data_IF_028677601408
#
_entry.id   IF_028677601408
#
_cell.length_a   1.000
_cell.length_b   1.000
_cell.length_c   1.000
_cell.angle_alpha   90.00
_cell.angle_beta   90.00
_cell.angle_gamma   90.00
#
_symmetry.space_group_name_H-M   'P 1'
#
loop_
_entity.id
_entity.type
_entity.pdbx_description
1 polymer ?
#
# COMPACT_ATOMS: atom_id res chain seq x y z
N UNK A 1 -3.70 8.07 -15.82
CA UNK A 1 -3.75 8.34 -14.79
C UNK A 1 -4.93 9.07 -14.40
N UNK A 2 -6.00 8.35 -14.16
CA UNK A 2 -7.38 9.31 -14.44
C UNK A 2 -7.34 10.53 -13.03
N UNK A 3 -7.75 11.54 -13.23
CA UNK A 3 -8.12 12.72 -12.35
C UNK A 3 -8.54 12.10 -10.93
N UNK A 4 -8.96 11.49 -10.28
CA UNK A 4 -9.75 11.25 -8.98
C UNK A 4 -8.28 9.84 -8.73
N UNK A 5 -7.42 8.99 -8.81
CA UNK A 5 -6.48 8.43 -8.77
C UNK A 5 -5.23 9.29 -8.39
N UNK A 6 -4.83 10.99 -8.93
CA UNK A 6 -3.99 11.66 -9.10
C UNK A 6 -4.44 12.43 -7.46
N UNK A 7 -5.52 12.22 -7.27
CA UNK A 7 -5.68 13.31 -6.00
C UNK A 7 -6.02 12.11 -4.87
N UNK A 8 -5.95 10.76 -5.05
CA UNK A 8 -6.04 9.53 -4.02
C UNK A 8 -4.46 9.90 -3.93
N UNK A 9 -3.50 9.10 -4.67
CA UNK A 9 -2.26 9.35 -4.77
C UNK A 9 -2.08 10.53 -3.92
N UNK A 10 -2.07 11.94 -4.10
CA UNK A 10 -1.08 12.94 -3.89
C UNK A 10 -1.83 13.38 -1.97
N UNK A 11 -3.46 12.80 -1.89
CA UNK A 11 -3.73 13.30 -0.61
C UNK A 11 -3.11 11.87 0.48
N UNK A 12 -3.13 10.74 -0.21
CA UNK A 12 -2.30 9.62 0.70
C UNK A 12 -0.98 9.93 0.74
N UNK A 13 0.04 10.84 0.05
CA UNK A 13 1.53 11.20 0.48
C UNK A 13 1.28 12.22 1.47
N UNK A 14 0.02 13.21 1.34
CA UNK A 14 0.20 14.14 2.22
C UNK A 14 0.09 13.57 3.23
N UNK A 15 -1.01 12.58 3.75
CA UNK A 15 -1.03 11.73 5.12
C UNK A 15 -0.06 11.22 5.00
N UNK A 16 1.10 10.45 4.89
CA UNK A 16 2.47 10.14 4.87
C UNK A 16 3.44 10.50 5.42
N UNK A 17 3.26 11.95 4.72
CA UNK A 17 3.92 12.84 5.14
C UNK A 17 3.74 13.61 6.97
N UNK A 18 2.58 14.07 7.38
CA UNK A 18 1.79 14.12 8.52
C UNK A 18 2.18 13.16 9.66
N UNK A 19 2.01 11.94 9.02
CA UNK A 19 2.59 11.13 9.87
C UNK A 19 4.11 10.87 10.35
N UNK A 20 5.25 11.06 9.45
CA UNK A 20 6.19 11.01 9.28
C UNK A 20 7.18 12.29 10.25
N UNK A 21 6.25 13.72 10.21
CA UNK A 21 6.19 15.01 10.47
C UNK A 21 6.11 14.70 12.03
N UNK A 22 5.25 13.78 12.60
CA UNK A 22 4.76 14.07 14.06
C UNK A 22 3.36 14.49 13.87
N UNK A 23 2.83 14.88 12.88
CA UNK A 23 1.75 16.04 13.08
C UNK A 23 -0.07 15.14 13.15
N UNK A 24 0.50 13.72 12.63
CA UNK A 24 -0.39 13.19 12.89
C UNK A 24 0.12 11.92 13.80
N UNK A 25 -1.17 11.15 14.48
CA UNK A 25 -0.32 10.41 15.36
C UNK A 25 -0.49 8.37 15.17
N UNK A 26 -1.23 8.85 13.62
CA UNK A 26 -1.57 7.26 13.45
C UNK A 26 -0.39 6.82 13.01
N UNK A 27 -0.62 5.63 13.00
CA UNK A 27 0.71 4.22 12.60
C UNK A 27 0.48 3.97 11.19
N UNK A 28 1.52 4.58 10.94
CA UNK A 28 2.05 4.58 9.06
C UNK A 28 1.96 2.44 8.86
N UNK A 29 0.81 1.51 8.02
CA UNK A 29 1.35 0.12 8.00
C UNK A 29 1.35 0.21 6.65
N UNK A 30 2.82 -0.36 5.96
CA UNK A 30 2.83 -0.97 5.14
C UNK A 30 2.63 -2.31 4.88
N UNK A 31 1.55 -2.91 3.98
CA UNK A 31 1.24 -4.21 4.61
C UNK A 31 0.57 -5.10 3.20
N UNK A 32 1.15 -5.96 2.83
CA UNK A 32 0.71 -6.93 1.41
C UNK A 32 1.72 -7.77 1.19
N UNK A 33 1.21 -8.83 0.11
CA UNK A 33 1.89 -9.73 -0.57
C UNK A 33 3.42 -9.27 -0.73
N UNK A 34 4.41 -10.57 -0.59
CA UNK A 34 5.93 -10.17 -0.45
C UNK A 34 6.11 -9.61 -1.66
N UNK A 35 5.69 -10.05 -3.27
CA UNK A 35 5.53 -10.04 -4.61
C UNK A 35 4.25 -10.23 -5.16
N UNK A 36 4.03 -9.71 -5.79
CA UNK A 36 2.72 -9.77 -6.58
C UNK A 36 3.09 -10.55 -8.22
N UNK A 37 2.72 -11.49 -8.19
CA UNK A 37 2.84 -12.32 -9.55
C UNK A 37 1.01 -13.44 -10.21
N UNK A 38 0.26 -12.75 -9.49
CA UNK A 38 -0.95 -12.85 -9.42
C UNK A 38 -1.75 -11.91 -9.70
N UNK A 39 -2.70 -11.03 -10.35
CA UNK A 39 -2.74 -9.92 -10.61
C UNK A 39 -4.50 -10.13 -10.15
N UNK A 40 -5.27 -10.85 -10.12
CA UNK A 40 -6.47 -11.65 -9.86
C UNK A 40 -6.53 -11.15 -8.24
N UNK A 41 -5.56 -12.19 -7.62
CA UNK A 41 -5.55 -12.35 -6.31
C UNK A 41 -4.74 -11.26 -4.88
N UNK A 42 -4.12 -10.54 -6.07
CA UNK A 42 -3.62 -8.81 -5.51
C UNK A 42 -4.64 -7.81 -5.24
N UNK A 43 -5.46 -7.70 -6.34
CA UNK A 43 -7.14 -7.08 -6.29
C UNK A 43 -8.24 -7.65 -5.42
N UNK A 44 -8.08 -9.03 -5.00
CA UNK A 44 -8.55 -9.66 -3.74
C UNK A 44 -8.60 -9.02 -2.84
N UNK A 45 -7.43 -8.95 -2.49
CA UNK A 45 -6.30 -8.28 -1.78
C UNK A 45 -6.36 -7.21 -1.05
N UNK A 46 -6.95 -6.48 -1.98
CA UNK A 46 -6.77 -4.81 -2.53
C UNK A 46 -8.36 -4.33 -1.45
N UNK A 47 -9.71 -5.33 -1.90
CA UNK A 47 -10.54 -5.49 -1.30
C UNK A 47 -11.20 -5.52 0.13
N UNK A 48 -10.48 -6.29 0.09
CA UNK A 48 -10.56 -6.85 2.00
C UNK A 48 -9.55 -6.20 2.28
N UNK A 49 -8.11 -5.60 2.02
CA UNK A 49 -7.96 -4.50 2.34
C UNK A 49 -7.92 -3.24 2.95
N UNK A 50 -8.95 -2.91 1.98
CA UNK A 50 -10.19 -1.73 2.06
C UNK A 50 -11.07 -1.29 3.38
N UNK A 51 -11.69 -2.71 3.18
CA UNK A 51 -12.65 -2.47 4.31
C UNK A 51 -11.68 -2.51 5.64
N UNK A 52 -10.36 -3.13 5.88
CA UNK A 52 -9.64 -2.81 7.31
C UNK A 52 -9.25 -1.23 7.05
N UNK A 53 -9.03 -0.99 6.58
CA UNK A 53 -8.33 0.48 6.24
C UNK A 53 -9.79 1.33 6.68
N UNK A 54 -10.63 1.20 6.39
CA UNK A 54 -11.81 2.00 6.71
C UNK A 54 -11.81 1.69 8.40
N UNK A 55 -11.87 0.35 8.89
CA UNK A 55 -12.33 -0.07 10.17
C UNK A 55 -11.22 0.70 10.97
N UNK A 56 -9.50 1.20 10.32
CA UNK A 56 -9.00 1.08 11.46
C UNK A 56 -8.07 2.65 11.25
N UNK A 57 -8.84 3.46 10.39
CA UNK A 57 -8.59 4.85 9.97
C UNK A 57 -7.97 5.67 11.15
N UNK A 58 -9.21 5.63 12.13
CA UNK A 58 -8.91 6.36 13.05
C UNK A 58 -7.40 6.21 13.68
N UNK A 59 -6.60 5.41 13.76
CA UNK A 59 -5.78 4.81 14.25
C UNK A 59 -4.68 4.56 13.25
N UNK A 60 -4.77 3.95 12.30
CA UNK A 60 -3.77 3.62 11.11
C UNK A 60 -3.98 3.88 9.66
N UNK A 61 -2.79 4.48 9.17
CA UNK A 61 -2.97 4.82 7.88
C UNK A 61 -2.52 3.52 7.10
N UNK A 62 -3.39 2.58 6.14
CA UNK A 62 -3.04 1.97 5.65
C UNK A 62 -2.51 1.84 4.31
N UNK A 63 -1.35 1.23 4.10
CA UNK A 63 -1.10 1.44 2.66
C UNK A 63 -0.39 -0.11 1.79
N UNK A 64 -1.18 -0.59 0.77
CA UNK A 64 -0.98 -1.86 0.17
C UNK A 64 0.49 -1.59 -0.06
N UNK A 65 0.97 -2.77 0.11
CA UNK A 65 2.50 -3.13 -1.00
C UNK A 65 2.54 -3.58 -1.60
N UNK A 66 2.58 -3.02 -3.03
CA UNK A 66 2.90 -3.54 -4.75
C UNK A 66 4.16 -3.69 -4.79
N UNK A 67 5.05 -4.91 -4.34
CA UNK A 67 6.24 -5.10 -4.91
C UNK A 67 6.06 -6.06 -6.34
N UNK A 68 6.83 -6.03 -7.65
CA UNK A 68 6.73 -6.42 -8.78
C UNK A 68 7.57 -7.63 -8.91
N UNK A 69 9.28 -6.88 -7.98
CA UNK A 69 10.79 -8.08 -8.35
C UNK A 69 10.91 -7.71 -6.89
N UNK A 70 11.77 -8.76 -6.44
CA UNK A 70 12.41 -8.82 -5.34
C UNK A 70 13.54 -8.97 -5.91
N UNK A 71 14.55 -8.40 -5.41
CA UNK A 71 16.24 -8.34 -5.86
C UNK A 71 17.26 -9.78 -5.48
N UNK A 72 17.31 -10.63 -6.19
CA UNK A 72 17.78 -11.40 -5.95
C UNK A 72 19.27 -11.72 -5.93
N UNK A 73 19.70 -11.79 -5.24
CA UNK A 73 21.72 -11.92 -5.74
C UNK A 73 22.24 -13.41 -6.22
N UNK A 74 20.96 -14.05 -6.27
CA UNK A 74 21.50 -15.17 -7.54
C UNK A 74 20.81 -15.37 -8.49
N UNK A 75 20.99 -15.77 -9.62
CA UNK A 75 20.26 -15.90 -10.75
C UNK A 75 19.80 -17.66 -10.78
N UNK A 76 18.24 -17.17 -10.35
CA UNK A 76 16.97 -17.93 -10.54
C UNK A 76 16.17 -17.46 -11.44
N UNK A 77 15.79 -18.53 -12.24
CA UNK A 77 14.82 -17.34 -13.05
C UNK A 77 13.60 -16.53 -12.94
N UNK A 78 13.63 -15.45 -13.50
CA UNK A 78 12.35 -14.67 -13.74
C UNK A 78 11.05 -15.73 -14.39
N UNK A 79 10.11 -15.50 -12.92
CA UNK A 79 8.57 -16.39 -13.40
C UNK A 79 7.85 -15.64 -14.96
#
# INVERSE_FOLDING_TARGET
>A
MTADVAAHVSASRRRIEKILNGEDRRLLVIIGPCSIHDTDAALEYARRLQGMRERYQPQLEIVMRTYFEKPRTVVAGKA
#
